data_IF_157952032812
#
_entry.id   IF_157952032812
#
_cell.length_a   1.000
_cell.length_b   1.000
_cell.length_c   1.000
_cell.angle_alpha   90.00
_cell.angle_beta   90.00
_cell.angle_gamma   90.00
#
_symmetry.space_group_name_H-M   'P 1'
#
loop_
_entity.id
_entity.type
_entity.pdbx_description
1 polymer ?
#
# COMPACT_ATOMS: atom_id res chain seq x y z
N UNK A 1 18.07 25.83 7.79
CA UNK A 1 17.27 27.12 8.88
C UNK A 1 17.12 28.34 8.07
N UNK A 2 16.39 29.33 8.11
CA UNK A 2 16.61 30.52 8.00
C UNK A 2 17.66 31.03 8.06
N UNK A 3 18.28 32.22 7.18
CA UNK A 3 19.33 33.21 7.55
C UNK A 3 18.73 34.09 8.33
N UNK A 4 17.65 34.37 8.56
CA UNK A 4 16.90 35.45 9.50
C UNK A 4 16.08 34.49 10.47
N UNK A 5 16.76 34.41 11.50
CA UNK A 5 16.34 33.97 12.89
C UNK A 5 15.04 34.14 13.29
N UNK A 6 14.29 35.47 13.29
CA UNK A 6 13.10 35.87 13.73
C UNK A 6 11.55 35.88 12.66
N UNK A 7 11.97 35.01 11.78
CA UNK A 7 10.49 34.88 10.74
C UNK A 7 9.60 33.58 11.44
N UNK A 8 9.84 32.65 12.31
CA UNK A 8 9.17 31.69 12.57
C UNK A 8 8.46 30.75 11.99
N UNK A 9 8.38 31.21 10.89
CA UNK A 9 8.14 29.71 9.45
C UNK A 9 9.09 29.12 9.17
N UNK A 10 8.62 27.78 8.97
CA UNK A 10 9.21 26.83 8.42
C UNK A 10 9.19 26.53 6.89
N UNK A 11 9.58 26.56 6.29
CA UNK A 11 9.78 26.50 4.49
C UNK A 11 10.82 25.03 3.96
N UNK A 12 9.64 25.01 3.37
CA UNK A 12 10.93 23.23 2.63
C UNK A 12 11.35 23.65 1.31
N UNK A 13 12.21 23.56 0.96
CA UNK A 13 13.48 23.21 -0.17
C UNK A 13 13.96 22.06 -1.14
N UNK A 14 13.76 21.87 -2.23
CA UNK A 14 14.44 20.82 -2.57
C UNK A 14 14.91 21.25 -3.89
N UNK A 15 15.92 21.31 -4.16
CA UNK A 15 16.59 21.26 -5.79
C UNK A 15 16.03 20.19 -7.06
N UNK A 16 16.02 20.96 -8.17
CA UNK A 16 15.55 19.85 -9.28
C UNK A 16 16.84 19.29 -9.57
N UNK A 17 16.75 17.54 -10.14
CA UNK A 17 17.72 17.31 -10.33
C UNK A 17 17.91 17.42 -11.91
N UNK A 18 16.89 18.28 -12.53
CA UNK A 18 17.45 18.08 -13.84
C UNK A 18 17.92 19.81 -14.03
N UNK A 19 17.94 21.20 -13.32
CA UNK A 19 18.49 21.84 -13.76
C UNK A 19 18.71 22.69 -12.62
N UNK A 20 19.00 22.15 -11.56
CA UNK A 20 19.50 22.83 -9.95
C UNK A 20 18.63 23.69 -9.77
N UNK A 21 17.60 24.15 -10.12
CA UNK A 21 16.61 25.46 -9.78
C UNK A 21 15.89 24.97 -8.22
N UNK A 22 15.99 25.72 -7.47
CA UNK A 22 15.64 25.49 -6.10
C UNK A 22 14.29 25.86 -6.23
N UNK A 23 13.11 24.83 -5.75
CA UNK A 23 11.81 24.86 -5.29
C UNK A 23 11.53 25.04 -4.61
N UNK A 24 10.56 26.67 -3.70
CA UNK A 24 10.28 26.59 -2.20
C UNK A 24 9.12 26.74 -2.14
N UNK A 25 8.56 25.69 -0.72
CA UNK A 25 7.26 25.91 -0.22
C UNK A 25 7.61 26.47 0.68
N UNK A 26 6.81 27.80 1.01
CA UNK A 26 7.04 28.99 1.77
C UNK A 26 6.03 28.61 3.51
N UNK A 27 5.22 27.36 3.14
CA UNK A 27 4.04 26.91 3.75
C UNK A 27 4.65 25.75 4.54
N UNK A 28 5.96 25.07 4.09
CA UNK A 28 6.12 23.77 4.17
C UNK A 28 5.04 22.66 3.93
N UNK A 29 4.57 22.86 2.56
CA UNK A 29 3.30 21.73 2.60
C UNK A 29 3.35 20.98 1.40
N UNK A 30 5.44 20.79 1.25
CA UNK A 30 6.13 19.62 0.14
C UNK A 30 5.19 18.04 1.34
N UNK A 31 4.81 17.33 0.21
CA UNK A 31 4.85 16.22 0.59
C UNK A 31 5.42 15.12 -0.29
N UNK A 32 6.71 14.22 1.25
CA UNK A 32 7.76 14.04 0.33
C UNK A 32 7.63 12.92 -0.09
N UNK A 33 8.12 12.13 -1.25
CA UNK A 33 7.54 11.21 -2.56
C UNK A 33 6.72 11.35 -3.49
N UNK A 34 6.24 12.64 -3.07
CA UNK A 34 5.26 13.30 -4.08
C UNK A 34 5.78 13.95 -5.51
N UNK A 35 4.66 13.77 -6.54
CA UNK A 35 5.05 14.11 -7.38
C UNK A 35 5.04 15.84 -7.72
N UNK A 36 6.07 15.87 -7.82
CA UNK A 36 6.48 17.71 -8.03
C UNK A 36 6.76 17.96 -9.74
N UNK A 37 6.31 19.82 -9.67
CA UNK A 37 6.81 20.11 -11.41
C UNK A 37 7.92 20.99 -11.19
N UNK A 38 9.00 20.99 -11.58
CA UNK A 38 10.30 22.00 -11.39
C UNK A 38 9.67 23.68 -11.56
N UNK A 39 9.73 24.84 -10.57
CA UNK A 39 9.60 26.12 -11.82
C UNK A 39 10.01 26.47 -12.60
N UNK A 40 11.75 26.57 -12.27
CA UNK A 40 12.15 26.36 -13.49
C UNK A 40 11.99 25.46 -15.35
N UNK A 41 12.33 24.36 -15.02
CA UNK A 41 12.47 23.60 -16.19
C UNK A 41 10.88 22.78 -16.40
N UNK A 42 10.50 22.81 -16.07
CA UNK A 42 8.97 22.36 -16.14
C UNK A 42 8.48 20.61 -15.48
N UNK A 43 9.97 20.39 -15.88
CA UNK A 43 9.75 18.80 -15.28
C UNK A 43 9.65 18.18 -14.36
N UNK A 44 9.28 17.16 -14.60
CA UNK A 44 8.73 16.37 -12.73
C UNK A 44 9.81 15.73 -12.06
N UNK A 45 9.32 15.70 -11.29
CA UNK A 45 10.30 15.03 -10.39
C UNK A 45 10.03 14.75 -9.23
N UNK A 46 10.37 13.51 -8.00
CA UNK A 46 10.16 13.09 -6.94
C UNK A 46 11.56 13.03 -5.82
N UNK A 47 11.68 13.51 -4.25
CA UNK A 47 12.36 13.59 -3.78
C UNK A 47 11.79 12.87 -2.40
N UNK A 48 12.86 12.08 -1.62
CA UNK A 48 12.88 11.33 -0.33
C UNK A 48 13.93 10.94 0.70
N UNK A 49 13.64 11.50 1.41
CA UNK A 49 15.06 11.68 2.24
C UNK A 49 15.12 10.23 2.83
N UNK A 50 16.14 9.42 2.30
CA UNK A 50 16.79 8.21 3.26
C UNK A 50 16.71 8.00 4.86
N UNK A 51 15.63 6.94 5.03
CA UNK A 51 15.63 6.98 6.25
C UNK A 51 16.70 6.71 7.11
N UNK A 52 17.97 6.14 6.31
CA UNK A 52 19.21 5.49 7.18
C UNK A 52 20.11 6.78 7.41
N UNK A 53 20.67 7.45 6.27
CA UNK A 53 21.45 8.26 6.19
C UNK A 53 21.06 9.72 6.27
N UNK A 54 19.39 10.02 6.09
CA UNK A 54 18.55 11.30 5.89
C UNK A 54 19.38 12.12 4.80
N UNK A 55 19.78 11.72 3.90
CA UNK A 55 20.28 12.58 2.57
C UNK A 55 18.96 11.97 1.76
N UNK A 56 18.56 13.51 0.72
CA UNK A 56 17.62 13.17 -0.44
C UNK A 56 17.91 11.99 -1.73
N UNK A 57 17.04 11.35 -1.86
CA UNK A 57 16.98 11.00 -3.24
C UNK A 57 16.38 11.45 -3.70
N UNK A 58 16.34 11.20 -5.57
CA UNK A 58 15.80 11.88 -6.13
C UNK A 58 15.23 11.29 -7.69
N UNK A 59 13.93 11.26 -7.74
CA UNK A 59 13.60 10.75 -8.88
C UNK A 59 12.96 11.80 -10.31
N UNK A 60 13.97 11.23 -10.75
CA UNK A 60 14.43 12.46 -12.06
C UNK A 60 12.85 12.02 -13.01
N UNK A 61 12.57 11.50 -13.26
CA UNK A 61 11.81 10.57 -14.35
C UNK A 61 10.22 10.12 -13.31
N UNK A 62 10.38 10.95 -12.31
CA UNK A 62 9.10 10.51 -11.27
C UNK A 62 8.46 9.56 -10.97
N UNK A 63 9.38 8.19 -11.13
CA UNK A 63 8.96 6.90 -10.79
C UNK A 63 9.01 6.40 -9.63
N UNK A 64 8.79 6.66 -8.48
CA UNK A 64 9.24 6.58 -7.39
C UNK A 64 7.31 6.11 -7.17
N UNK A 65 7.40 4.87 -5.87
CA UNK A 65 5.81 4.32 -6.00
C UNK A 65 5.93 4.21 -4.31
N UNK A 66 4.91 4.13 -4.05
CA UNK A 66 4.79 3.73 -2.61
C UNK A 66 4.89 2.00 -2.62
N UNK A 67 5.26 1.68 -1.08
CA UNK A 67 5.39 -0.01 -0.92
C UNK A 67 6.57 -0.69 -1.67
N UNK A 68 7.01 0.23 -2.72
CA UNK A 68 8.00 -0.86 -3.43
C UNK A 68 9.38 -0.16 -2.77
N UNK A 69 10.81 -1.44 -2.57
CA UNK A 69 11.94 -1.22 -2.04
C UNK A 69 12.91 -0.69 -3.14
N UNK A 70 13.24 0.50 -2.38
CA UNK A 70 14.17 1.16 -2.57
C UNK A 70 15.56 1.09 -1.94
N UNK A 71 16.76 1.45 -2.69
CA UNK A 71 17.93 1.57 -2.14
C UNK A 71 18.83 2.83 -2.08
N UNK A 72 19.46 3.47 -1.05
CA UNK A 72 20.22 4.46 -1.30
C UNK A 72 20.94 4.82 -2.44
N UNK A 73 21.37 5.97 -2.77
CA UNK A 73 21.71 6.25 -4.03
C UNK A 73 23.14 6.86 -3.47
N UNK A 74 23.19 7.25 -2.73
CA UNK A 74 24.49 8.08 -1.45
C UNK A 74 25.75 6.53 -1.28
N UNK A 75 26.69 6.46 -1.50
CA UNK A 75 28.08 5.85 -1.98
C UNK A 75 28.04 4.88 -0.23
N UNK A 76 27.85 6.13 0.60
CA UNK A 76 28.17 5.27 2.32
C UNK A 76 26.63 5.32 3.02
N UNK A 77 26.18 5.00 1.76
CA UNK A 77 24.91 4.63 2.65
C UNK A 77 23.98 3.03 2.41
N UNK A 78 23.71 2.90 1.13
CA UNK A 78 23.51 1.52 0.79
C UNK A 78 22.27 1.46 1.22
N UNK A 79 21.66 1.43 2.56
CA UNK A 79 20.92 1.26 2.90
C UNK A 79 19.54 1.16 2.48
N UNK A 80 18.39 -0.29 2.55
CA UNK A 80 17.28 -0.08 1.40
C UNK A 80 15.88 0.03 2.25
N UNK A 81 14.94 0.41 1.82
CA UNK A 81 13.63 0.90 2.47
C UNK A 81 12.71 0.58 1.52
N UNK A 82 11.18 0.18 2.64
CA UNK A 82 10.23 0.93 2.01
C UNK A 82 9.34 2.21 1.94
N UNK A 83 8.77 3.02 1.63
CA UNK A 83 7.76 3.97 2.10
C UNK A 83 6.57 4.22 1.57
N UNK A 84 5.26 4.59 2.08
CA UNK A 84 4.25 4.89 2.10
C UNK A 84 3.93 5.93 2.47
N UNK A 85 2.80 7.09 2.02
CA UNK A 85 2.27 8.12 2.26
C UNK A 85 1.22 7.96 2.97
N UNK A 86 0.96 7.78 4.36
CA UNK A 86 -0.25 8.26 5.03
C UNK A 86 -1.22 8.61 4.76
N UNK A 87 -2.56 8.28 3.91
CA UNK A 87 -3.83 8.70 3.63
C UNK A 87 -4.50 10.16 4.47
N UNK A 88 -4.23 9.93 5.67
CA UNK A 88 -4.90 10.90 6.81
C UNK A 88 -4.14 12.11 6.89
N UNK A 89 -2.53 12.41 7.07
CA UNK A 89 -1.73 13.28 7.52
C UNK A 89 -0.50 13.40 6.43
N UNK A 90 -0.50 12.47 5.38
CA UNK A 90 0.08 12.71 4.57
C UNK A 90 2.00 12.87 4.70
N UNK A 91 2.08 12.03 5.87
CA UNK A 91 3.22 12.24 6.51
C UNK A 91 4.13 10.88 5.57
N UNK A 92 4.90 10.36 5.94
CA UNK A 92 5.87 9.00 5.05
C UNK A 92 5.84 8.40 6.15
N UNK A 93 5.53 6.84 5.94
CA UNK A 93 5.93 6.01 6.91
C UNK A 93 7.01 5.44 6.05
N UNK A 94 8.08 4.62 6.90
CA UNK A 94 9.14 4.06 6.67
C UNK A 94 9.66 3.10 7.42
N UNK A 95 9.84 1.54 5.99
CA UNK A 95 10.00 0.36 6.92
C UNK A 95 11.68 0.28 6.28
N UNK A 96 12.36 0.48 7.21
CA UNK A 96 13.88 -0.05 7.26
C UNK A 96 14.53 -1.34 7.13
N UNK A 97 13.81 -2.33 7.23
CA UNK A 97 13.85 -3.58 6.64
C UNK A 97 13.33 -4.41 5.97
N UNK A 98 12.83 -3.38 5.40
CA UNK A 98 11.91 -3.82 4.07
C UNK A 98 11.05 -4.68 4.34
N UNK A 99 10.36 -4.67 5.25
CA UNK A 99 8.97 -5.49 6.09
C UNK A 99 7.67 -5.13 5.65
N UNK A 100 7.44 -3.99 4.71
CA UNK A 100 6.26 -3.53 4.82
C UNK A 100 5.58 -4.93 3.94
N UNK A 101 4.50 -5.02 4.23
CA UNK A 101 3.05 -6.05 3.64
C UNK A 101 1.96 -5.78 3.19
N UNK A 102 1.99 -5.54 1.38
CA UNK A 102 0.79 -5.34 1.43
C UNK A 102 -0.75 -5.92 2.00
N UNK A 103 -1.82 -5.23 1.43
CA UNK A 103 -3.29 -5.63 2.43
C UNK A 103 -3.01 -6.07 3.63
N UNK A 104 -2.19 -5.76 4.33
CA UNK A 104 -2.04 -5.75 5.89
C UNK A 104 -2.32 -3.98 6.46
N UNK A 105 -3.12 -4.35 7.47
CA UNK A 105 -3.67 -3.06 8.63
C UNK A 105 -2.05 -2.24 8.64
N UNK A 106 -2.32 -1.41 8.39
CA UNK A 106 -0.95 -0.26 8.80
C UNK A 106 -1.21 0.64 9.83
N UNK A 107 -0.68 1.25 10.99
CA UNK A 107 -1.22 2.17 11.78
C UNK A 107 -0.14 3.41 11.30
N UNK A 108 -0.31 4.71 11.06
CA UNK A 108 0.51 6.18 10.80
C UNK A 108 1.42 5.87 12.25
N UNK A 109 2.69 5.55 11.76
CA UNK A 109 3.69 5.93 12.82
C UNK A 109 3.60 7.08 13.64
N UNK A 110 3.31 8.13 13.16
CA UNK A 110 2.94 9.64 13.77
C UNK A 110 2.22 9.46 15.21
N UNK A 111 2.46 9.59 16.62
CA UNK A 111 1.29 9.17 17.83
C UNK A 111 0.06 10.34 17.30
N UNK A 112 0.08 11.57 16.91
CA UNK A 112 -0.63 12.22 16.55
C UNK A 112 -1.94 12.22 15.43
N UNK A 113 -1.09 11.23 14.31
CA UNK A 113 -1.77 10.58 13.58
C UNK A 113 -3.06 9.00 14.00
N UNK A 114 -1.82 8.35 14.44
CA UNK A 114 -2.43 7.11 14.47
C UNK A 114 -3.12 5.90 13.67
N UNK A 115 -3.66 6.99 13.07
CA UNK A 115 -4.84 5.97 12.24
C UNK A 115 -4.57 5.06 11.18
N UNK A 116 -5.11 3.98 11.03
CA UNK A 116 -4.61 3.08 10.10
C UNK A 116 -5.42 2.97 8.83
N UNK A 117 -4.85 2.36 8.15
CA UNK A 117 -5.07 2.12 6.38
C UNK A 117 -4.39 1.22 5.65
N UNK A 118 -5.06 0.49 4.49
CA UNK A 118 -4.38 -0.29 3.85
C UNK A 118 -4.18 -0.53 2.56
N UNK A 119 -3.07 -0.89 1.79
CA UNK A 119 -2.54 -0.67 0.72
C UNK A 119 -2.37 -1.74 -0.08
N UNK A 120 -2.78 -1.90 -1.61
CA UNK A 120 -2.39 -3.11 -2.49
C UNK A 120 -2.15 -2.12 -3.68
N UNK A 121 -1.04 -2.68 -4.69
CA UNK A 121 -0.77 -2.33 -5.59
C UNK A 121 -1.34 -3.19 -6.50
N UNK A 122 -2.14 -2.21 -8.17
CA UNK A 122 -2.16 -2.59 -8.90
C UNK A 122 -1.46 -3.41 -9.53
N UNK A 123 -2.26 -4.61 -9.82
CA UNK A 123 -1.89 -5.45 -10.84
C UNK A 123 -1.20 -6.09 -12.12
N UNK A 124 -1.89 -4.48 -12.62
CA UNK A 124 -2.02 -3.87 -14.47
C UNK A 124 -1.01 -2.76 -14.13
N UNK A 125 -0.70 -1.94 -13.35
CA UNK A 125 -0.32 -0.34 -13.24
C UNK A 125 1.30 -0.64 -12.17
N UNK A 126 1.12 -1.11 -11.34
CA UNK A 126 2.08 -1.03 -10.42
C UNK A 126 1.22 -0.05 -9.35
N UNK A 127 0.83 1.54 -9.39
CA UNK A 127 0.67 2.43 -8.93
C UNK A 127 -0.76 1.60 -7.24
N UNK A 128 -0.20 2.24 -6.40
CA UNK A 128 -1.01 1.94 -5.16
C UNK A 128 -2.11 2.06 -4.77
N UNK A 129 -3.36 1.30 -4.69
CA UNK A 129 -4.44 1.42 -4.23
C UNK A 129 -4.65 1.89 -2.50
N UNK A 130 -5.24 2.73 -2.14
CA UNK A 130 -5.23 2.78 -0.58
C UNK A 130 -6.57 3.06 -0.51
N UNK A 131 -7.27 2.38 0.65
CA UNK A 131 -7.88 1.83 1.89
C UNK A 131 -8.08 2.75 2.97
N UNK A 132 -8.36 4.06 2.66
CA UNK A 132 -7.98 5.18 4.39
C UNK A 132 -8.66 4.39 5.29
N UNK A 133 -9.27 3.70 5.15
CA UNK A 133 -10.00 3.26 6.59
C UNK A 133 -10.17 1.87 6.88
N UNK A 134 -8.91 1.15 6.26
CA UNK A 134 -8.37 -0.17 6.50
C UNK A 134 -9.70 -1.00 6.59
N UNK A 135 -10.37 -1.01 5.38
CA UNK A 135 -11.51 -1.61 4.86
C UNK A 135 -11.37 -2.68 3.80
N UNK A 136 -10.13 -2.74 3.44
CA UNK A 136 -9.84 -4.02 2.59
C UNK A 136 -10.25 -5.14 2.25
N UNK A 137 -10.54 -5.70 1.76
CA UNK A 137 -11.12 -7.49 1.73
C UNK A 137 -10.69 -8.39 0.94
N UNK A 138 -9.70 -9.71 1.50
CA UNK A 138 -9.15 -10.14 0.34
C UNK A 138 -10.08 -10.93 -0.26
N UNK A 139 -10.00 -11.25 -1.52
CA UNK A 139 -10.81 -12.26 -2.45
C UNK A 139 -12.16 -10.80 -3.17
N UNK A 140 -12.56 -9.86 -2.57
CA UNK A 140 -13.26 -9.26 -3.31
C UNK A 140 -12.09 -8.44 -4.38
N UNK A 141 -13.57 -8.48 -5.54
CA UNK A 141 -12.78 -7.68 -6.91
C UNK A 141 -12.83 -5.78 -6.54
N UNK A 142 -11.63 -5.64 -6.62
CA UNK A 142 -11.40 -4.06 -6.66
C UNK A 142 -11.19 -3.29 -8.12
N UNK A 143 -11.66 -1.86 -8.73
CA UNK A 143 -10.76 -1.57 -9.80
C UNK A 143 -9.66 -0.53 -9.24
N UNK A 144 -8.62 -0.54 -10.14
CA UNK A 144 -7.69 -0.08 -9.96
C UNK A 144 -8.21 1.82 -9.66
N UNK A 145 -7.67 2.59 -8.59
CA UNK A 145 -8.25 3.81 -8.59
C UNK A 145 -7.39 5.10 -9.34
N UNK A 146 -6.47 4.59 -9.97
CA UNK A 146 -5.91 5.42 -10.95
C UNK A 146 -6.88 5.24 -12.54
N UNK A 147 -7.31 6.52 -12.60
CA UNK A 147 -8.16 6.65 -13.79
C UNK A 147 -7.71 6.06 -15.03
N UNK A 148 -6.29 6.22 -15.64
CA UNK A 148 -5.69 5.68 -16.34
C UNK A 148 -5.63 4.07 -16.63
N UNK A 149 -5.82 3.36 -15.63
CA UNK A 149 -6.14 1.82 -15.17
C UNK A 149 -7.43 1.46 -15.05
N UNK A 150 -8.13 2.02 -13.99
CA UNK A 150 -9.38 1.09 -13.78
C UNK A 150 -9.93 -0.17 -14.31
N UNK A 151 -8.72 -0.91 -14.23
CA UNK A 151 -8.85 -3.05 -14.29
C UNK A 151 -8.81 -3.37 -13.06
N UNK A 152 -9.92 -4.16 -13.06
CA UNK A 152 -10.42 -5.30 -11.85
C UNK A 152 -9.21 -5.96 -11.67
N UNK A 153 -8.90 -6.23 -10.30
CA UNK A 153 -7.89 -7.41 -9.94
C UNK A 153 -8.43 -7.73 -8.26
N UNK A 154 -7.92 -8.89 -8.23
CA UNK A 154 -8.29 -9.56 -6.85
C UNK A 154 -6.51 -9.86 -6.06
N UNK A 155 -7.60 -9.95 -4.66
CA UNK A 155 -5.52 -10.81 -4.03
C UNK A 155 -6.36 -11.45 -2.87
N UNK A 156 -5.67 -12.60 -2.36
CA UNK A 156 -6.12 -13.28 -0.92
C UNK A 156 -4.60 -13.66 -0.36
N UNK A 157 -4.08 -13.06 0.79
CA UNK A 157 -3.15 -13.82 1.67
C UNK A 157 -3.55 -15.20 1.74
N UNK A 158 -2.30 -15.99 1.33
CA UNK A 158 -2.29 -17.41 1.33
C UNK A 158 -2.04 -17.64 2.78
N UNK A 159 -3.11 -18.67 3.56
CA UNK A 159 -2.70 -19.00 4.99
C UNK A 159 -1.37 -19.78 5.36
N UNK A 160 -1.32 -20.39 4.45
CA UNK A 160 0.48 -21.50 4.37
C UNK A 160 1.47 -20.62 4.67
N UNK A 161 1.96 -19.45 3.82
CA UNK A 161 2.73 -19.41 3.25
C UNK A 161 3.10 -17.30 3.43
N UNK A 162 1.43 -16.89 3.68
CA UNK A 162 1.56 -15.58 4.39
C UNK A 162 1.88 -14.33 2.96
N UNK A 163 2.01 -15.23 1.59
CA UNK A 163 2.23 -14.44 0.23
C UNK A 163 0.85 -13.89 0.07
N UNK A 164 0.78 -13.09 -0.77
CA UNK A 164 -0.47 -12.75 -1.53
C UNK A 164 -0.62 -13.39 -2.85
N UNK A 165 -1.75 -14.55 -3.52
CA UNK A 165 -2.17 -14.91 -4.51
C UNK A 165 -2.73 -14.01 -5.08
N UNK A 166 -2.26 -13.27 -5.88
CA UNK A 166 -3.35 -12.57 -7.21
C UNK A 166 -3.57 -12.83 -8.53
N UNK A 167 -4.94 -12.49 -8.83
CA UNK A 167 -5.85 -12.21 -9.99
C UNK A 167 -5.79 -11.22 -11.02
N UNK A 168 -5.10 -11.30 -11.89
CA UNK A 168 -4.98 -10.22 -12.64
C UNK A 168 -6.42 -9.55 -13.42
N UNK A 169 -7.59 -10.79 -13.38
CA UNK A 169 -8.59 -10.18 -14.27
C UNK A 169 -9.68 -10.39 -13.37
N UNK A 170 -9.93 -10.38 -11.98
CA UNK A 170 -10.72 -10.47 -11.19
C UNK A 170 -11.38 -11.99 -11.25
N UNK A 171 -10.66 -13.23 -11.48
CA UNK A 171 -11.26 -14.47 -11.66
C UNK A 171 -11.48 -15.38 -10.72
N UNK A 172 -10.91 -15.22 -9.50
CA UNK A 172 -11.13 -15.51 -8.29
C UNK A 172 -12.77 -15.54 -7.98
N UNK A 173 -12.53 -16.88 -7.51
CA UNK A 173 -13.96 -17.97 -7.04
C UNK A 173 -14.16 -17.87 -5.29
N UNK A 174 -15.00 -17.19 -4.97
CA UNK A 174 -14.98 -17.66 -3.04
C UNK A 174 -15.89 -18.74 -3.21
N UNK A 175 -15.03 -19.57 -2.21
CA UNK A 175 -15.78 -21.10 -2.24
C UNK A 175 -14.73 -21.46 -3.01
N UNK A 176 -14.07 -21.27 -4.07
CA UNK A 176 -13.48 -22.91 -4.93
C UNK A 176 -11.97 -22.82 -4.02
N UNK A 177 -11.49 -24.04 -4.63
CA UNK A 177 -10.38 -24.67 -4.09
C UNK A 177 -9.03 -23.49 -4.77
N UNK A 178 -8.35 -23.15 -4.41
CA UNK A 178 -7.08 -22.53 -4.88
C UNK A 178 -6.31 -22.75 -4.08
N UNK A 179 -5.20 -22.93 -5.65
CA UNK A 179 -3.85 -23.20 -5.21
C UNK A 179 -2.56 -21.80 -4.80
N UNK A 180 -2.34 -21.79 -4.05
CA UNK A 180 -1.07 -20.96 -3.90
C UNK A 180 -0.08 -21.02 -5.00
N UNK A 181 0.54 -20.00 -5.74
CA UNK A 181 1.51 -20.30 -7.00
C UNK A 181 2.47 -19.95 -6.34
N UNK A 182 3.01 -20.01 -5.09
CA UNK A 182 4.10 -19.83 -4.06
C UNK A 182 4.67 -20.83 -3.19
N UNK A 183 3.60 -21.59 -2.69
CA UNK A 183 3.63 -23.10 -1.69
C UNK A 183 3.19 -24.55 -2.43
N UNK A 184 2.29 -24.02 -3.57
CA UNK A 184 1.53 -24.82 -4.26
C UNK A 184 0.55 -25.73 -3.28
N UNK A 185 0.47 -25.46 -1.92
CA UNK A 185 -0.54 -25.37 -1.04
C UNK A 185 -2.10 -25.28 -1.37
N UNK A 186 -3.11 -25.68 -1.59
CA UNK A 186 -4.55 -25.85 -1.71
C UNK A 186 -5.31 -24.74 -0.43
N UNK A 187 -6.19 -23.92 -0.70
CA UNK A 187 -6.80 -23.54 0.45
C UNK A 187 -8.51 -23.00 -0.26
N UNK A 188 -9.43 -22.56 0.63
CA UNK A 188 -10.41 -21.95 -0.07
C UNK A 188 -10.65 -20.68 1.20
N UNK A 189 -11.36 -19.47 0.52
CA UNK A 189 -11.85 -18.27 1.51
C UNK A 189 -13.29 -18.11 0.99
N UNK A 190 -14.21 -17.41 1.89
CA UNK A 190 -15.48 -16.75 2.21
C UNK A 190 -15.58 -15.62 2.58
N UNK A 191 -15.89 -14.72 2.68
CA UNK A 191 -16.39 -13.59 2.91
C UNK A 191 -17.49 -13.39 4.35
N UNK A 192 -17.84 -13.65 5.44
CA UNK A 192 -18.86 -13.91 6.33
C UNK A 192 -19.72 -12.70 5.76
N UNK A 193 -21.48 -12.85 5.28
CA UNK A 193 -21.77 -12.16 5.01
C UNK A 193 -22.48 -11.10 6.18
N UNK A 194 -21.86 -11.27 6.99
CA UNK A 194 -22.81 -10.73 8.59
C UNK A 194 -21.27 -9.76 9.01
N UNK A 195 -19.82 -9.69 8.72
CA UNK A 195 -19.06 -8.85 8.71
C UNK A 195 -18.37 -8.84 7.96
N UNK A 196 -18.05 -9.39 6.69
CA UNK A 196 -17.11 -8.91 5.46
C UNK A 196 -15.81 -9.82 5.95
N UNK A 197 -15.72 -9.85 6.79
CA UNK A 197 -14.41 -10.32 7.53
C UNK A 197 -14.20 -12.30 6.86
N UNK A 198 -12.83 -12.56 5.99
CA UNK A 198 -12.65 -13.90 5.71
C UNK A 198 -12.67 -14.98 6.49
N UNK A 199 -13.44 -15.73 6.34
CA UNK A 199 -12.94 -17.40 6.87
C UNK A 199 -12.34 -18.06 5.55
N UNK A 200 -11.31 -18.92 6.12
CA UNK A 200 -10.20 -19.42 5.72
C UNK A 200 -9.96 -20.75 6.19
N UNK A 201 -10.07 -21.54 5.18
CA UNK A 201 -10.20 -23.47 4.83
C UNK A 201 -8.47 -23.31 4.34
N UNK A 202 -7.65 -23.96 5.47
CA UNK A 202 -6.40 -24.66 5.14
C UNK A 202 -6.11 -25.79 4.39
N UNK A 203 -7.62 -26.95 4.92
CA UNK A 203 -7.37 -27.74 4.20
C UNK A 203 -7.99 -27.95 3.05
N UNK A 204 -8.87 -26.71 2.15
CA UNK A 204 -9.40 -26.57 1.40
C UNK A 204 -10.57 -27.96 0.73
N UNK A 205 -11.14 -28.19 2.35
CA UNK A 205 -12.58 -28.67 3.16
C UNK A 205 -13.79 -27.73 2.90
N UNK A 206 -14.01 -26.92 2.42
CA UNK A 206 -15.46 -26.25 2.71
C UNK A 206 -16.16 -26.52 1.50
N UNK A 207 -17.15 -26.80 1.97
CA UNK A 207 -18.30 -27.59 1.14
C UNK A 207 -19.70 -26.35 1.28
N UNK A 208 -19.97 -25.95 0.46
CA UNK A 208 -21.09 -25.33 -0.31
C UNK A 208 -22.07 -25.60 0.06
N UNK A 209 -23.51 -25.09 0.81
CA UNK A 209 -24.52 -25.41 1.45
C UNK A 209 -24.53 -25.70 2.35
N UNK A 210 -23.11 -25.98 3.25
CA UNK A 210 -23.12 -26.34 4.58
C UNK A 210 -23.22 -25.07 5.47
N UNK A 211 -23.66 -25.45 6.75
CA UNK A 211 -23.46 -23.82 7.98
C UNK A 211 -22.68 -24.05 8.68
N UNK A 212 -21.90 -22.97 8.28
CA UNK A 212 -20.52 -22.53 9.33
C UNK A 212 -20.22 -21.27 10.12
N UNK A 213 -19.68 -21.54 11.17
CA UNK A 213 -19.70 -20.18 11.95
C UNK A 213 -18.72 -19.43 11.76
N UNK A 214 -18.78 -18.22 11.52
CA UNK A 214 -17.80 -17.19 11.24
C UNK A 214 -16.64 -17.07 12.19
N UNK A 215 -15.13 -17.82 11.89
CA UNK A 215 -14.34 -17.38 12.52
C UNK A 215 -13.74 -16.11 13.50
N UNK A 216 -14.52 -15.36 13.10
CA UNK A 216 -13.82 -13.96 13.51
C UNK A 216 -14.38 -13.95 14.69
N UNK A 217 -13.82 -13.51 15.65
CA UNK A 217 -14.05 -12.37 17.08
C UNK A 217 -14.49 -11.62 17.25
N UNK A 218 -16.34 -12.11 17.85
CA UNK A 218 -16.95 -10.92 17.37
C UNK A 218 -17.98 -11.06 16.71
N UNK A 219 -18.21 -11.68 15.66
CA UNK A 219 -19.14 -12.10 14.82
C UNK A 219 -19.92 -13.58 15.17
N UNK A 220 -18.93 -14.30 15.04
CA UNK A 220 -19.62 -16.18 15.77
C UNK A 220 -21.36 -16.18 15.29
N UNK A 221 -21.47 -15.30 14.07
CA UNK A 221 -22.93 -15.84 13.26
C UNK A 221 -22.59 -17.07 12.28
N UNK A 222 -23.57 -17.80 12.18
CA UNK A 222 -23.75 -18.99 11.14
C UNK A 222 -24.02 -18.08 9.66
N UNK A 223 -23.40 -18.81 8.82
CA UNK A 223 -23.94 -18.77 7.68
C UNK A 223 -23.49 -19.52 7.11
N UNK A 224 -24.22 -19.84 5.72
CA UNK A 224 -24.38 -20.68 4.52
C UNK A 224 -24.72 -20.39 3.47
N UNK A 225 -23.61 -20.35 2.64
CA UNK A 225 -23.40 -20.25 1.46
C UNK A 225 -24.08 -21.23 -0.15
N UNK A 226 -25.23 -20.43 -0.56
CA UNK A 226 -26.00 -20.88 -1.52
C UNK A 226 -25.71 -20.43 -3.02
N UNK A 227 -25.00 -21.08 -3.81
CA UNK A 227 -25.14 -20.19 -5.22
C UNK A 227 -26.42 -20.46 -5.85
N UNK A 228 -27.04 -19.76 -5.52
CA UNK A 228 -28.56 -19.88 -6.72
C UNK A 228 -27.71 -19.88 -7.84
N UNK A 229 -28.76 -20.74 -8.78
CA UNK A 229 -28.49 -21.02 -10.14
C UNK A 229 -28.46 -19.88 -11.00
#
# INVERSE_FOLDING_TARGET
SCVHGDCGRDFQCVHCPHCEHQNMWKEANYIAGSVQNCGGCRRSFQSLNCPHCKQANFWADADHQDGLVYTCVHQNCGGSWQSVNCPHCQRVNFWEDCDYKESVMHACVYQDCAKTFQTVNCLHCNKVNIWKNADYQDGLAYACVHQECQKVFQTIVCPHCSRMNPWVNGEYKAGAPTSCGFCARSFQSINCPHCTRVNMWEAADYVEGMMYECAHVGCGQGFQTINCP
#
